data_IF_849539554659
#
_entry.id   IF_849539554659
#
_cell.length_a   1.000
_cell.length_b   1.000
_cell.length_c   1.000
_cell.angle_alpha   90.00
_cell.angle_beta   90.00
_cell.angle_gamma   90.00
#
_symmetry.space_group_name_H-M   'P 1'
#
loop_
_entity.id
_entity.type
_entity.pdbx_description
1 polymer ?
#
# COMPACT_ATOMS: atom_id res chain seq x y z
N UNK A 1 37.32 -9.76 -36.65
CA UNK A 1 36.70 -9.69 -35.01
C UNK A 1 35.60 -8.73 -35.28
N UNK A 2 34.35 -9.45 -35.30
CA UNK A 2 33.33 -8.29 -35.43
C UNK A 2 32.83 -7.72 -34.12
N UNK A 3 32.93 -6.61 -33.70
CA UNK A 3 32.70 -5.81 -32.74
C UNK A 3 31.08 -5.55 -32.68
N UNK A 4 30.43 -6.56 -31.96
CA UNK A 4 28.82 -6.12 -31.86
C UNK A 4 29.07 -4.50 -31.37
N UNK A 5 27.54 -3.62 -32.21
CA UNK A 5 27.23 -2.25 -31.51
C UNK A 5 26.96 -2.41 -30.25
N UNK A 6 27.58 -1.59 -29.68
CA UNK A 6 27.10 -1.23 -27.57
C UNK A 6 25.60 -0.52 -28.20
N UNK A 7 24.78 -1.37 -27.98
CA UNK A 7 23.62 -0.95 -27.79
C UNK A 7 22.92 -0.33 -26.42
N UNK A 8 23.39 1.21 -26.23
CA UNK A 8 23.40 1.69 -25.01
C UNK A 8 22.15 2.47 -24.81
N UNK A 9 21.03 1.89 -23.91
CA UNK A 9 19.97 2.00 -23.94
C UNK A 9 19.57 3.65 -23.26
N UNK A 10 19.82 4.67 -24.13
CA UNK A 10 19.79 6.07 -23.89
C UNK A 10 18.25 6.53 -23.61
N UNK A 11 17.63 6.24 -22.09
CA UNK A 11 16.92 6.86 -21.80
C UNK A 11 17.20 8.29 -21.71
N UNK A 12 16.21 8.68 -21.96
CA UNK A 12 15.77 10.62 -22.12
C UNK A 12 15.13 10.94 -20.93
N UNK A 13 14.27 10.34 -20.26
CA UNK A 13 13.25 11.19 -19.13
C UNK A 13 13.28 10.02 -18.11
N UNK A 14 13.98 10.05 -16.83
CA UNK A 14 13.48 10.08 -15.86
C UNK A 14 13.08 9.99 -14.60
N UNK A 15 12.02 10.93 -15.07
CA UNK A 15 10.91 11.62 -13.82
C UNK A 15 10.12 11.11 -13.14
N UNK A 16 10.48 10.66 -11.73
CA UNK A 16 9.77 10.22 -11.17
C UNK A 16 8.07 10.40 -10.73
N UNK A 17 7.35 9.36 -11.27
CA UNK A 17 5.81 9.49 -11.23
C UNK A 17 5.43 9.17 -10.34
N UNK A 18 3.82 9.65 -9.36
CA UNK A 18 3.11 8.57 -8.38
C UNK A 18 2.10 8.79 -9.37
N UNK A 19 1.22 7.47 -9.63
CA UNK A 19 -0.14 7.16 -10.14
C UNK A 19 -1.56 6.41 -8.70
N UNK A 20 -1.92 6.99 -9.11
CA UNK A 20 -3.21 6.39 -7.67
C UNK A 20 -4.39 6.09 -8.51
N UNK A 21 -4.93 5.03 -8.00
CA UNK A 21 -6.22 4.09 -7.94
C UNK A 21 -6.88 4.50 -7.41
N UNK A 22 -8.40 3.41 -7.66
CA UNK A 22 -9.11 2.90 -6.68
C UNK A 22 -8.95 1.81 -6.58
N UNK A 23 -9.42 0.88 -5.27
CA UNK A 23 -9.03 -0.21 -4.93
C UNK A 23 -11.00 -0.59 -3.95
N UNK A 24 -11.65 -1.68 -4.02
CA UNK A 24 -12.73 -2.36 -3.41
C UNK A 24 -12.71 -1.17 -1.88
N UNK A 25 -11.14 -1.65 -1.64
CA UNK A 25 -11.43 -1.45 0.09
C UNK A 25 -10.13 -0.02 0.42
N UNK A 26 -10.25 0.73 -0.60
CA UNK A 26 -9.01 1.74 -0.05
C UNK A 26 -8.45 2.51 -1.63
N UNK A 27 -7.26 3.22 -1.52
CA UNK A 27 -6.80 3.67 -2.24
C UNK A 27 -5.59 2.81 -2.90
N UNK A 28 -5.06 2.83 -3.51
CA UNK A 28 -3.39 2.28 -3.94
C UNK A 28 -2.92 3.49 -4.81
N UNK A 29 -1.41 4.04 -4.01
CA UNK A 29 -0.41 4.48 -5.00
C UNK A 29 0.53 3.85 -4.79
N UNK A 30 1.23 4.18 -5.81
CA UNK A 30 2.27 3.70 -6.86
C UNK A 30 3.62 4.74 -7.44
N UNK A 31 4.25 4.61 -6.41
CA UNK A 31 5.47 5.62 -7.28
C UNK A 31 6.30 4.75 -7.81
N UNK A 32 6.49 5.11 -8.74
CA UNK A 32 7.88 5.07 -10.07
C UNK A 32 9.24 5.77 -10.22
N UNK A 33 9.77 5.16 -9.49
CA UNK A 33 11.59 5.96 -9.92
C UNK A 33 12.88 4.86 -10.09
N UNK A 34 13.39 5.64 -10.97
CA UNK A 34 14.99 4.84 -11.12
C UNK A 34 15.49 4.67 -10.29
N UNK A 35 16.33 3.74 -9.91
CA UNK A 35 17.64 3.90 -9.00
C UNK A 35 18.57 2.99 -9.27
N UNK A 36 19.77 3.04 -9.10
CA UNK A 36 20.80 1.75 -9.04
C UNK A 36 20.53 0.62 -8.41
N UNK A 37 20.52 -0.42 -9.52
CA UNK A 37 19.80 -1.97 -8.96
C UNK A 37 20.75 -2.46 -7.36
N UNK A 38 21.86 -2.10 -7.44
CA UNK A 38 22.70 -2.64 -5.88
C UNK A 38 21.86 -1.82 -4.65
N UNK A 39 21.28 -0.84 -4.83
CA UNK A 39 20.91 0.39 -4.02
C UNK A 39 19.68 0.16 -3.67
N UNK A 40 19.00 -1.07 -4.42
CA UNK A 40 17.10 -1.41 -4.24
C UNK A 40 16.57 -1.15 -2.56
N UNK A 41 17.12 -1.83 -1.61
CA UNK A 41 16.67 -2.03 -0.66
C UNK A 41 16.95 -0.32 0.48
N UNK A 42 17.93 0.53 0.14
CA UNK A 42 18.52 1.21 1.17
C UNK A 42 17.26 2.24 0.35
N UNK A 43 16.82 2.74 -0.78
CA UNK A 43 16.44 3.52 -1.25
C UNK A 43 14.82 3.02 -0.35
N UNK A 44 14.32 1.44 -0.61
CA UNK A 44 13.29 1.29 -0.57
C UNK A 44 12.78 2.22 1.25
N UNK A 45 14.12 1.80 1.81
CA UNK A 45 13.84 2.09 3.34
C UNK A 45 13.85 3.86 3.36
N UNK A 46 14.82 4.21 2.43
CA UNK A 46 14.55 5.67 2.54
C UNK A 46 13.10 6.32 2.22
N UNK A 47 12.53 5.44 1.46
CA UNK A 47 11.18 6.15 1.03
C UNK A 47 10.00 5.72 2.21
N UNK A 48 10.21 4.32 2.33
CA UNK A 48 9.27 3.92 3.42
C UNK A 48 9.51 4.38 4.85
N UNK A 49 10.75 4.73 5.13
CA UNK A 49 10.30 5.21 6.69
C UNK A 49 9.55 7.07 6.73
N UNK A 50 10.41 7.73 6.00
CA UNK A 50 9.34 9.23 6.24
C UNK A 50 7.21 9.07 5.89
N UNK A 51 7.97 8.22 4.25
CA UNK A 51 6.33 7.92 4.20
C UNK A 51 5.59 7.67 5.77
N UNK A 52 5.67 6.83 6.25
CA UNK A 52 5.34 6.24 7.36
C UNK A 52 5.15 6.65 8.39
N UNK A 53 6.27 8.05 8.75
CA UNK A 53 6.50 8.63 9.84
C UNK A 53 5.05 10.01 9.87
N UNK A 54 5.12 10.74 8.24
CA UNK A 54 3.85 11.62 7.52
C UNK A 54 2.98 11.05 7.56
N UNK A 55 2.02 9.70 7.25
CA UNK A 55 1.30 9.34 7.45
C UNK A 55 0.37 8.96 8.86
N UNK A 56 1.89 8.81 9.71
CA UNK A 56 1.52 9.04 11.09
C UNK A 56 1.45 10.46 11.70
N UNK A 57 1.50 11.21 10.99
CA UNK A 57 1.14 12.66 11.31
C UNK A 57 0.19 12.78 11.23
N UNK A 58 -0.88 12.18 10.56
CA UNK A 58 -2.65 12.32 9.78
C UNK A 58 -3.16 11.40 10.39
N UNK A 59 -4.03 11.69 11.48
CA UNK A 59 -5.01 10.82 12.36
C UNK A 59 -6.28 10.63 11.19
N UNK A 60 -6.29 11.07 10.23
CA UNK A 60 -7.52 11.04 9.45
C UNK A 60 -6.96 9.70 8.17
N UNK A 61 -5.62 9.77 8.21
CA UNK A 61 -5.55 8.45 6.86
C UNK A 61 -5.50 7.04 8.01
N UNK A 62 -6.22 6.48 7.40
CA UNK A 62 -6.57 4.94 7.77
C UNK A 62 -5.73 4.00 6.91
N UNK A 63 -4.85 2.82 7.58
CA UNK A 63 -4.45 1.59 6.79
C UNK A 63 -5.66 1.29 5.75
N UNK A 64 -5.68 0.91 4.78
CA UNK A 64 -6.70 0.05 3.45
C UNK A 64 -6.79 -1.25 4.25
N UNK A 65 -7.92 -1.57 5.10
CA UNK A 65 -8.01 -3.40 5.49
C UNK A 65 -9.13 -3.79 4.59
N UNK A 66 -9.29 -5.17 3.88
CA UNK A 66 -10.47 -5.61 3.16
C UNK A 66 -11.20 -5.83 4.20
N UNK A 67 -12.60 -5.70 3.95
CA UNK A 67 -13.86 -4.59 4.33
C UNK A 67 -15.25 -6.10 3.63
N UNK A 68 -15.23 -6.85 4.75
CA UNK A 68 -16.38 -7.78 3.89
C UNK A 68 -17.83 -6.83 4.63
N UNK A 69 -18.75 -6.90 4.25
CA UNK A 69 -20.29 -6.49 4.32
C UNK A 69 -20.83 -7.88 4.40
N UNK A 70 -21.12 -8.54 6.04
CA UNK A 70 -22.45 -9.65 5.77
C UNK A 70 -23.30 -9.09 5.94
N UNK A 71 -24.42 -9.49 5.09
CA UNK A 71 -25.94 -9.75 5.19
C UNK A 71 -26.37 -10.59 6.18
N UNK A 72 -26.89 -10.71 7.41
CA UNK A 72 -27.48 -11.67 8.35
C UNK A 72 -28.75 -11.65 7.60
N UNK A 73 -29.52 -12.90 7.42
CA UNK A 73 -31.28 -12.99 6.68
C UNK A 73 -31.67 -13.25 7.77
N UNK A 74 -31.07 -14.27 8.76
CA UNK A 74 -31.58 -13.40 10.39
C UNK A 74 -31.33 -12.65 10.97
N UNK A 75 -31.99 -11.98 12.10
CA UNK A 75 -32.52 -10.96 13.25
C UNK A 75 -31.06 -11.63 14.24
N UNK A 76 -30.25 -10.74 14.06
CA UNK A 76 -28.56 -10.59 15.32
C UNK A 76 -29.59 -10.80 16.69
N UNK A 77 -29.68 -12.11 17.16
CA UNK A 77 -30.27 -12.20 18.45
C UNK A 77 -28.89 -12.17 19.55
N UNK A 78 -28.87 -10.67 19.98
CA UNK A 78 -28.32 -10.87 21.33
C UNK A 78 -29.06 -10.76 22.26
N UNK A 79 -28.32 -12.40 22.57
CA UNK A 79 -28.84 -12.67 23.77
C UNK A 79 -28.15 -11.87 25.09
N UNK A 80 -29.32 -11.15 25.53
CA UNK A 80 -29.29 -10.01 26.85
C UNK A 80 -28.96 -10.76 28.00
N UNK A 81 -28.35 -12.04 27.73
CA UNK A 81 -27.80 -12.96 29.22
C UNK A 81 -27.69 -11.69 30.62
N UNK A 82 -28.73 -11.83 31.72
CA UNK A 82 -29.06 -10.98 32.65
C UNK A 82 -27.99 -11.29 33.32
N UNK A 83 -26.62 -10.50 34.36
CA UNK A 83 -26.00 -10.49 34.90
C UNK A 83 -26.14 -11.07 36.34
N UNK A 84 -25.86 -12.29 35.69
CA UNK A 84 -26.12 -13.27 37.12
C UNK A 84 -26.90 -14.61 36.98
N UNK A 85 -27.10 -15.58 35.95
CA UNK A 85 -27.54 -16.38 35.72
C UNK A 85 -26.34 -17.43 35.43
N UNK A 86 -26.10 -18.33 36.76
CA UNK A 86 -25.69 -19.56 36.76
C UNK A 86 -26.28 -20.50 36.15
N UNK A 87 -25.18 -21.55 35.84
CA UNK A 87 -25.50 -22.62 34.67
C UNK A 87 -26.33 -23.47 35.03
#
# INVERSE_FOLDING_TARGET
MRTAPEYRIQFQHFTPTTYVSASPHGVIVTARFMIPVRQRRTYDQMIWKPLLRAIQSHPDIHWAYPTSRTVLMDPIQLENRPPGASP
#
